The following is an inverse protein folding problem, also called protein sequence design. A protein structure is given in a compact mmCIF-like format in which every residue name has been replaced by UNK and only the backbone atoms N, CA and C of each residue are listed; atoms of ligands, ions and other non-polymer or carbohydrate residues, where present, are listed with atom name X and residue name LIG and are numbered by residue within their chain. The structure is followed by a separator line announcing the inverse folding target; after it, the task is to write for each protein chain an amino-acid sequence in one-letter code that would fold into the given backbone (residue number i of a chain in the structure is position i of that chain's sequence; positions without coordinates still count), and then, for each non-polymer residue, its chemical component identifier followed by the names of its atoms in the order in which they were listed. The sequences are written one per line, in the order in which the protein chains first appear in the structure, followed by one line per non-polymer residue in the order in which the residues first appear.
data_IF_861102063109
#
_entry.id   IF_861102063109
#
_cell.length_a   1.000
_cell.length_b   1.000
_cell.length_c   1.000
_cell.angle_alpha   90.00
_cell.angle_beta   90.00
_cell.angle_gamma   90.00
#
_symmetry.space_group_name_H-M   'P 1'
#
loop_
_entity.id
_entity.type
_entity.pdbx_description
1 polymer ?
#
# COMPACT_ATOMS: atom_id res chain seq x y z
N UNK A 1 53.79 -35.01 58.00
CA UNK A 1 54.98 -34.32 58.30
C UNK A 1 54.91 -33.39 57.75
N UNK A 2 55.33 -32.08 57.66
CA UNK A 2 55.73 -30.44 57.90
C UNK A 2 56.11 -30.57 56.01
N UNK A 3 55.62 -29.31 55.41
CA UNK A 3 55.61 -28.15 55.45
C UNK A 3 57.14 -28.23 54.24
N UNK A 4 56.97 -27.37 53.46
CA UNK A 4 58.09 -26.20 52.75
C UNK A 4 57.71 -26.16 51.17
N UNK A 5 56.32 -25.01 51.60
CA UNK A 5 57.49 -23.54 49.93
C UNK A 5 57.89 -22.89 50.56
N UNK A 6 58.88 -22.24 49.87
CA UNK A 6 58.60 -21.57 48.54
C UNK A 6 59.83 -21.29 47.71
N UNK A 7 59.39 -20.44 46.48
CA UNK A 7 60.41 -19.36 45.95
C UNK A 7 60.03 -19.37 44.47
N UNK A 8 59.53 -18.41 44.25
CA UNK A 8 59.35 -17.11 43.61
C UNK A 8 59.73 -16.93 41.65
N UNK A 9 58.77 -16.27 41.22
CA UNK A 9 58.90 -15.68 40.18
C UNK A 9 59.33 -17.00 38.44
N UNK A 10 58.15 -16.46 37.77
CA UNK A 10 58.35 -15.64 36.63
C UNK A 10 57.00 -15.71 35.56
N UNK A 11 56.22 -15.17 35.47
CA UNK A 11 55.32 -14.67 34.41
C UNK A 11 55.38 -14.35 33.21
N UNK A 12 55.46 -15.29 32.14
CA UNK A 12 55.54 -14.48 31.06
C UNK A 12 54.51 -13.64 30.73
N UNK A 13 54.54 -12.17 30.55
CA UNK A 13 53.62 -11.72 30.23
C UNK A 13 53.27 -11.50 29.11
N UNK A 14 52.40 -12.09 28.21
CA UNK A 14 52.54 -12.41 27.17
C UNK A 14 51.47 -10.86 26.90
N UNK A 15 52.19 -9.81 26.03
CA UNK A 15 52.01 -9.22 25.34
C UNK A 15 50.63 -9.07 24.58
N UNK A 16 49.41 -8.71 25.46
CA UNK A 16 48.43 -8.08 24.92
C UNK A 16 48.42 -6.74 23.65
N UNK A 17 48.56 -7.43 22.19
CA UNK A 17 48.79 -6.93 21.42
C UNK A 17 47.50 -6.02 21.58
N UNK A 18 47.10 -4.23 22.22
CA UNK A 18 46.34 -4.02 21.47
C UNK A 18 45.83 -3.65 20.18
N UNK A 19 44.91 -4.30 19.73
CA UNK A 19 44.05 -4.02 18.12
C UNK A 19 43.51 -2.99 19.01
N UNK A 20 44.00 -2.11 17.77
CA UNK A 20 44.05 -0.53 17.76
C UNK A 20 42.34 -1.37 16.91
N UNK A 21 41.60 -0.68 17.71
CA UNK A 21 40.08 0.05 17.24
C UNK A 21 39.63 0.70 16.04
N UNK A 22 39.56 -0.11 14.92
CA UNK A 22 39.49 1.34 12.96
C UNK A 22 39.13 2.19 14.03
N UNK A 23 38.90 3.07 13.37
CA UNK A 23 38.21 4.84 13.27
C UNK A 23 36.72 3.87 12.99
N UNK A 24 35.63 4.17 14.17
CA UNK A 24 34.07 3.73 13.56
C UNK A 24 34.24 5.41 12.89
N UNK A 25 34.37 4.45 11.08
CA UNK A 25 33.43 5.42 10.33
C UNK A 25 32.52 5.43 10.69
N UNK A 26 31.65 6.67 11.23
CA UNK A 26 30.27 7.09 11.00
C UNK A 26 29.75 6.66 9.76
N UNK A 27 29.03 5.58 9.99
CA UNK A 27 28.40 5.46 8.58
C UNK A 27 27.04 6.44 8.98
N UNK A 28 27.60 7.58 8.01
CA UNK A 28 26.30 8.48 7.67
C UNK A 28 25.58 7.67 7.25
N UNK A 29 24.08 7.25 8.07
CA UNK A 29 22.87 6.04 6.77
C UNK A 29 23.10 7.56 5.72
N UNK A 30 23.37 6.88 4.64
CA UNK A 30 22.94 7.44 3.17
C UNK A 30 21.48 7.90 3.52
N UNK A 31 21.30 9.08 3.21
CA UNK A 31 19.94 9.43 3.54
C UNK A 31 19.15 8.08 2.55
N UNK A 32 17.62 7.76 2.80
CA UNK A 32 17.23 7.07 1.98
C UNK A 32 17.02 7.80 0.73
N UNK A 33 17.65 7.37 0.07
CA UNK A 33 17.29 7.82 -1.47
C UNK A 33 15.86 7.91 -2.12
N UNK A 34 15.24 8.22 -1.75
CA UNK A 34 13.89 8.79 -2.49
C UNK A 34 13.63 8.05 -3.42
N UNK A 35 13.57 6.55 -3.83
CA UNK A 35 13.65 5.98 -5.37
C UNK A 35 12.41 6.46 -5.86
N UNK A 36 12.93 7.05 -6.93
CA UNK A 36 11.39 7.02 -7.84
C UNK A 36 10.43 5.99 -7.57
N UNK A 37 9.19 6.58 -7.55
CA UNK A 37 8.35 6.06 -7.28
C UNK A 37 8.03 4.83 -8.88
N UNK A 38 7.51 3.53 -8.29
CA UNK A 38 7.35 2.48 -9.44
C UNK A 38 6.15 3.13 -10.30
N UNK A 39 6.54 2.38 -11.33
CA UNK A 39 5.00 2.68 -12.52
C UNK A 39 3.38 2.65 -11.95
N UNK A 40 3.29 1.09 -11.20
CA UNK A 40 2.46 0.51 -9.92
C UNK A 40 2.00 1.56 -8.94
N UNK A 41 3.05 2.32 -7.81
CA UNK A 41 2.95 3.51 -6.92
C UNK A 41 2.81 4.85 -7.48
N UNK A 42 3.15 4.38 -8.56
CA UNK A 42 2.83 6.09 -9.60
C UNK A 42 1.56 6.36 -9.47
N UNK A 43 0.86 5.49 -9.92
CA UNK A 43 -0.74 4.91 -11.24
C UNK A 43 -1.52 4.96 -9.60
N UNK A 44 -1.30 4.31 -8.45
CA UNK A 44 -2.40 4.54 -7.65
C UNK A 44 -2.31 5.48 -6.99
N UNK A 45 -0.87 6.04 -6.53
CA UNK A 45 -1.10 7.86 -6.36
C UNK A 45 -1.25 8.52 -7.25
N UNK A 46 -1.24 8.55 -7.79
CA UNK A 46 -2.41 9.60 -9.04
C UNK A 46 -3.59 9.21 -8.74
N UNK A 47 -4.15 8.34 -9.27
CA UNK A 47 -5.41 8.07 -8.79
C UNK A 47 -6.14 8.42 -7.61
N UNK A 48 -5.25 8.13 -6.49
CA UNK A 48 -5.58 8.49 -5.03
C UNK A 48 -6.04 10.30 -4.68
N UNK A 49 -4.91 10.71 -5.19
CA UNK A 49 -5.02 12.55 -5.47
C UNK A 49 -6.48 12.24 -6.37
N UNK A 50 -6.95 11.75 -7.58
CA UNK A 50 -7.82 12.15 -8.42
C UNK A 50 -9.59 12.14 -7.47
N UNK A 51 -9.12 10.84 -6.89
CA UNK A 51 -10.14 10.56 -5.84
C UNK A 51 -10.63 11.48 -4.87
N UNK A 52 -9.27 12.22 -4.10
CA UNK A 52 -9.56 13.34 -3.40
C UNK A 52 -9.61 14.63 -3.77
N UNK A 53 -9.45 14.79 -4.98
CA UNK A 53 -9.52 16.20 -5.72
C UNK A 53 -10.99 16.28 -6.16
N UNK A 54 -11.59 14.93 -6.61
CA UNK A 54 -13.11 14.42 -6.39
C UNK A 54 -13.96 14.99 -5.87
N UNK A 55 -13.38 13.99 -4.00
CA UNK A 55 -14.56 14.56 -2.81
C UNK A 55 -14.41 16.30 -2.50
N UNK A 56 -13.05 17.00 -2.93
CA UNK A 56 -13.43 18.53 -2.81
C UNK A 56 -13.98 19.15 -3.52
N UNK A 57 -14.30 18.80 -4.96
CA UNK A 57 -14.90 19.43 -6.33
C UNK A 57 -16.45 19.10 -5.82
N UNK A 58 -16.74 18.16 -5.96
CA UNK A 58 -18.08 17.25 -6.00
C UNK A 58 -18.84 17.63 -4.67
N UNK A 59 -19.76 18.43 -4.93
CA UNK A 59 -20.63 18.95 -3.84
C UNK A 59 -22.00 17.91 -3.69
N UNK A 60 -22.31 17.89 -4.71
CA UNK A 60 -23.52 16.77 -4.86
C UNK A 60 -23.31 15.36 -4.23
N UNK A 61 -23.70 15.06 -3.12
CA UNK A 61 -23.77 13.28 -2.88
C UNK A 61 -24.10 12.35 -3.60
N UNK A 62 -25.04 12.82 -4.89
CA UNK A 62 -25.90 12.04 -5.60
C UNK A 62 -24.94 11.33 -6.55
N UNK A 63 -23.82 12.71 -7.07
CA UNK A 63 -22.72 11.90 -8.13
C UNK A 63 -21.58 11.74 -7.38
N UNK A 64 -21.42 12.00 -6.37
CA UNK A 64 -19.95 11.62 -5.32
C UNK A 64 -19.45 10.45 -6.13
N UNK A 65 -20.13 9.47 -5.57
CA UNK A 65 -19.78 8.11 -5.67
C UNK A 65 -20.12 7.25 -7.16
N UNK A 66 -20.94 7.80 -7.88
CA UNK A 66 -21.05 7.09 -9.56
C UNK A 66 -19.32 7.72 -10.07
N UNK A 67 -19.32 9.00 -9.56
CA UNK A 67 -18.15 9.65 -10.51
C UNK A 67 -16.37 8.75 -10.29
N UNK A 68 -16.57 8.78 -8.97
CA UNK A 68 -15.31 7.43 -8.17
C UNK A 68 -15.17 6.28 -8.52
N UNK A 69 -16.76 5.68 -9.07
CA UNK A 69 -16.71 4.49 -9.34
C UNK A 69 -16.27 4.46 -11.06
N UNK A 70 -16.69 5.30 -11.54
CA UNK A 70 -16.24 5.19 -12.90
C UNK A 70 -14.84 5.44 -13.17
N UNK A 71 -14.16 6.49 -11.99
CA UNK A 71 -12.85 6.93 -12.02
C UNK A 71 -12.16 5.18 -11.67
N UNK A 72 -12.80 4.59 -10.71
CA UNK A 72 -12.48 3.21 -10.41
C UNK A 72 -12.10 2.25 -11.83
N UNK A 73 -13.40 2.31 -12.31
CA UNK A 73 -13.77 1.37 -13.01
C UNK A 73 -12.58 1.53 -14.43
N UNK A 74 -12.30 2.84 -14.95
CA UNK A 74 -11.44 3.13 -15.90
C UNK A 74 -9.90 2.43 -15.47
N UNK A 75 -9.43 2.97 -14.55
CA UNK A 75 -7.87 3.11 -14.25
C UNK A 75 -8.33 1.10 -14.14
N UNK A 76 -8.94 0.19 -13.73
CA UNK A 76 -9.24 -1.35 -13.62
C UNK A 76 -9.15 -2.10 -15.11
N UNK A 77 -10.11 -1.05 -16.00
CA UNK A 77 -10.50 -1.56 -17.61
C UNK A 77 -9.44 -2.42 -18.12
N UNK A 78 -9.58 -3.43 -18.77
CA UNK A 78 -9.26 -4.43 -19.94
C UNK A 78 -8.31 -3.52 -20.57
N UNK A 79 -7.21 -3.28 -20.01
CA UNK A 79 -5.97 -2.38 -21.50
C UNK A 79 -5.74 -1.54 -20.54
N UNK A 80 -6.37 -1.35 -19.42
CA UNK A 80 -5.92 -0.14 -18.65
C UNK A 80 -4.32 0.15 -18.27
N UNK A 81 -2.95 0.65 -18.11
CA UNK A 81 -2.19 0.47 -17.92
C UNK A 81 -1.81 0.40 -16.19
N UNK A 82 -2.95 0.43 -15.39
CA UNK A 82 -2.47 0.24 -14.16
C UNK A 82 -2.48 -1.50 -13.32
N UNK A 83 -3.46 -2.15 -14.22
CA UNK A 83 -3.21 -3.75 -13.39
C UNK A 83 -2.26 -4.73 -14.09
N UNK A 84 -1.44 -4.52 -15.54
CA UNK A 84 -0.41 -5.19 -15.80
C UNK A 84 0.70 -4.27 -14.57
N UNK A 85 0.81 -2.71 -14.68
CA UNK A 85 2.19 -2.67 -13.87
C UNK A 85 1.53 -3.17 -12.69
N UNK A 86 0.49 -3.03 -11.73
CA UNK A 86 0.39 -3.65 -10.52
C UNK A 86 0.75 -5.20 -10.07
N UNK A 87 1.11 -5.78 -11.40
CA UNK A 87 1.51 -7.50 -11.66
C UNK A 87 2.43 -7.51 -11.61
N UNK A 88 3.08 -6.35 -12.37
CA UNK A 88 4.46 -6.26 -12.45
C UNK A 88 5.82 -6.10 -11.34
N UNK A 89 4.86 -4.98 -10.54
CA UNK A 89 5.33 -4.54 -8.86
C UNK A 89 5.09 -5.37 -8.01
N UNK A 90 4.22 -6.42 -7.91
CA UNK A 90 3.74 -7.55 -7.12
C UNK A 90 5.09 -8.40 -7.43
N UNK A 91 5.49 -9.00 -8.76
CA UNK A 91 6.50 -9.84 -9.19
C UNK A 91 7.55 -9.19 -8.21
N UNK A 92 7.81 -8.27 -8.78
CA UNK A 92 9.00 -7.18 -7.87
C UNK A 92 9.21 -7.02 -7.32
N UNK A 93 8.75 -7.11 -5.97
CA UNK A 93 8.81 -6.53 -4.80
C UNK A 93 8.89 -7.93 -4.09
N UNK A 94 8.75 -8.95 -4.11
CA UNK A 94 9.27 -10.18 -3.22
C UNK A 94 10.51 -10.48 -3.34
N UNK A 95 11.23 -9.93 -3.59
CA UNK A 95 12.83 -9.69 -3.57
C UNK A 95 13.55 -8.15 -2.78
N UNK A 96 12.42 -7.16 -2.91
CA UNK A 96 12.79 -6.10 -2.27
C UNK A 96 12.02 -5.52 -1.26
N UNK A 97 11.88 -5.31 -0.11
CA UNK A 97 11.27 -4.80 0.97
C UNK A 97 10.71 -3.30 0.84
N UNK A 98 11.79 -2.43 0.43
CA UNK A 98 10.94 -0.85 0.39
C UNK A 98 10.34 -1.33 -0.82
N UNK A 99 10.11 -1.89 -2.02
CA UNK A 99 9.38 -1.56 -2.84
C UNK A 99 7.76 -2.05 -2.25
N UNK A 100 8.00 -3.47 -1.70
CA UNK A 100 6.83 -4.15 -1.01
C UNK A 100 6.19 -2.88 -0.40
N UNK A 101 6.54 -1.97 0.50
CA UNK A 101 6.01 -1.37 1.27
C UNK A 101 6.07 0.12 0.75
N UNK A 102 6.35 0.37 -0.29
CA UNK A 102 5.91 1.76 -1.02
C UNK A 102 4.22 0.81 -2.49
N UNK A 103 4.73 0.17 -2.30
CA UNK A 103 3.21 -0.31 -3.10
C UNK A 103 2.23 -0.87 -1.73
N UNK A 104 2.33 -1.24 -0.76
CA UNK A 104 1.04 -1.49 0.07
C UNK A 104 0.62 0.24 0.88
N UNK A 105 1.91 1.04 0.51
CA UNK A 105 1.24 2.55 1.13
C UNK A 105 0.57 3.03 -0.14
N UNK A 106 0.57 2.79 -1.39
CA UNK A 106 0.49 3.29 -2.22
C UNK A 106 -1.19 2.84 -2.85
N UNK A 107 -1.15 1.71 -2.26
CA UNK A 107 -2.71 0.66 -1.59
C UNK A 107 -3.55 1.43 -0.89
N UNK A 108 -2.75 1.61 0.53
CA UNK A 108 -3.42 2.33 1.32
C UNK A 108 -4.11 3.58 0.97
N UNK A 109 -3.20 4.68 0.43
CA UNK A 109 -3.63 5.80 -0.28
C UNK A 109 -5.04 5.98 -0.77
N UNK A 110 -5.12 5.23 -1.85
CA UNK A 110 -6.33 4.71 -2.67
C UNK A 110 -7.41 4.15 -1.87
N UNK A 111 -7.46 3.53 -0.39
CA UNK A 111 -8.22 2.80 0.19
C UNK A 111 -8.78 4.35 1.27
N UNK A 112 -7.59 4.69 1.84
CA UNK A 112 -8.38 6.24 2.06
C UNK A 112 -9.14 7.25 1.39
N UNK A 113 -9.07 7.17 0.32
CA UNK A 113 -9.34 8.10 -0.49
C UNK A 113 -10.89 8.03 -0.83
N UNK A 114 -10.51 6.45 -1.58
CA UNK A 114 -12.36 5.55 -1.06
C UNK A 114 -13.23 5.79 -0.16
N UNK A 115 -12.64 5.67 1.04
CA UNK A 115 -13.01 5.38 2.47
C UNK A 115 -13.73 6.45 2.93
N UNK A 116 -13.59 8.03 2.29
CA UNK A 116 -13.58 9.41 2.79
C UNK A 116 -14.85 9.53 1.34
N UNK A 117 -15.04 8.81 0.29
CA UNK A 117 -16.18 8.75 -0.54
C UNK A 117 -17.23 8.26 -0.02
N UNK A 118 -17.15 6.76 0.59
CA UNK A 118 -18.01 6.13 1.23
C UNK A 118 -18.45 6.50 2.24
N UNK A 119 -17.66 6.83 3.07
CA UNK A 119 -18.49 8.14 4.10
C UNK A 119 -19.45 8.80 4.28
N UNK A 120 -19.52 9.39 2.89
CA UNK A 120 -19.96 10.53 2.64
C UNK A 120 -21.43 10.04 2.01
N UNK A 121 -21.12 8.95 1.15
CA UNK A 121 -22.25 8.32 0.78
C UNK A 121 -22.95 7.52 1.65
N UNK A 122 -22.58 6.97 2.36
CA UNK A 122 -23.35 5.82 3.63
C UNK A 122 -23.94 7.49 4.31
N UNK A 123 -23.77 8.43 4.97
CA UNK A 123 -24.35 10.18 5.39
C UNK A 123 -25.30 10.34 4.59
N UNK A 124 -25.05 10.28 3.43
CA UNK A 124 -26.27 10.47 2.29
C UNK A 124 -27.48 9.30 2.15
N UNK A 125 -27.23 7.97 2.28
CA UNK A 125 -28.44 7.40 2.63
C UNK A 125 -27.81 6.21 1.21
N UNK A 126 -27.10 6.22 0.56
CA UNK A 126 -26.59 6.02 -0.90
C UNK A 126 -26.11 4.44 -0.79
N UNK A 127 -25.64 4.04 0.02
CA UNK A 127 -25.02 2.96 1.11
C UNK A 127 -25.46 2.43 1.96
N UNK A 128 -25.67 1.08 2.12
CA UNK A 128 -26.05 0.58 3.00
C UNK A 128 -25.35 0.97 4.71
N UNK A 129 -26.10 1.76 5.58
CA UNK A 129 -26.05 2.13 6.78
C UNK A 129 -25.18 1.16 7.73
N UNK A 130 -25.07 -0.19 7.37
CA UNK A 130 -24.52 -1.28 8.39
C UNK A 130 -23.61 -1.75 7.82
N UNK A 131 -22.82 -0.73 6.74
CA UNK A 131 -21.71 -1.85 5.91
C UNK A 131 -21.07 -0.51 6.53
N UNK A 132 -19.51 -0.80 7.30
CA UNK A 132 -18.94 0.23 7.53
C UNK A 132 -18.00 0.33 6.04
N UNK A 133 -17.30 1.73 6.14
CA UNK A 133 -16.90 2.34 4.86
C UNK A 133 -15.56 2.15 4.41
N UNK A 134 -14.36 1.67 5.49
CA UNK A 134 -13.25 1.36 5.24
C UNK A 134 -13.13 0.03 5.11
N UNK A 135 -14.16 -0.84 5.28
CA UNK A 135 -14.53 -2.54 5.16
C UNK A 135 -14.68 -2.39 3.69
N UNK A 136 -16.40 -1.72 3.03
CA UNK A 136 -16.50 -1.49 2.05
C UNK A 136 -15.53 -0.97 0.84
N UNK A 137 -14.36 0.03 1.54
CA UNK A 137 -13.30 0.66 0.33
C UNK A 137 -12.61 -0.58 -0.05
N UNK A 138 -12.01 -1.30 1.17
CA UNK A 138 -11.14 -2.62 0.94
C UNK A 138 -11.62 -3.67 0.15
N UNK A 139 -13.17 -4.12 0.28
CA UNK A 139 -13.97 -4.72 -0.54
C UNK A 139 -13.92 -4.84 -2.23
N UNK A 140 -14.26 -3.23 -2.25
CA UNK A 140 -13.92 -2.42 -3.62
C UNK A 140 -12.99 -2.20 -4.39
N UNK A 141 -11.47 -1.91 -3.47
CA UNK A 141 -10.12 -2.77 -3.96
C UNK A 141 -9.96 -3.85 -4.31
N UNK A 142 -10.12 -4.38 -3.38
CA UNK A 142 -9.49 -6.27 -3.93
C UNK A 142 -10.60 -6.63 -4.83
N UNK A 143 -11.91 -6.10 -5.31
CA UNK A 143 -12.82 -6.30 -6.35
C UNK A 143 -11.84 -6.24 -7.84
N UNK A 144 -11.98 -4.75 -7.64
CA UNK A 144 -11.14 -4.41 -9.24
C UNK A 144 -9.71 -5.13 -9.26
N UNK A 145 -8.97 -5.33 -7.99
CA UNK A 145 -7.44 -6.19 -8.20
C UNK A 145 -8.17 -7.55 -9.12
N UNK A 146 -9.00 -8.38 -8.23
CA UNK A 146 -9.60 -9.83 -8.72
C UNK A 146 -10.12 -9.61 -10.01
N UNK A 147 -10.95 -8.74 -10.86
CA UNK A 147 -11.34 -8.09 -11.98
C UNK A 147 -10.22 -8.34 -13.12
N UNK A 148 -8.99 -7.54 -12.55
CA UNK A 148 -7.96 -7.35 -13.33
C UNK A 148 -7.48 -8.46 -13.87
N UNK A 149 -7.56 -9.94 -13.19
CA UNK A 149 -7.02 -10.91 -13.59
C UNK A 149 -7.91 -11.81 -14.23
N UNK A 150 -9.20 -11.29 -14.66
CA UNK A 150 -10.46 -11.58 -15.19
C UNK A 150 -9.87 -11.68 -17.03
N UNK A 151 -10.60 -12.42 -17.55
CA UNK A 151 -10.63 -12.06 -19.06
C UNK A 151 -11.36 -11.08 -19.45
N UNK A 152 -11.31 -10.09 -20.36
CA UNK A 152 -11.44 -8.43 -20.82
C UNK A 152 -13.11 -8.56 -21.27
N UNK A 153 -13.79 -7.69 -20.78
CA UNK A 153 -15.14 -7.35 -20.77
C UNK A 153 -16.39 -7.71 -19.49
N UNK A 154 -15.45 -8.45 -18.89
CA UNK A 154 -16.32 -9.01 -17.29
C UNK A 154 -16.04 -8.11 -15.84
N UNK A 155 -15.36 -7.06 -16.57
CA UNK A 155 -15.01 -6.43 -14.84
C UNK A 155 -16.07 -5.27 -14.73
N UNK A 156 -16.73 -4.72 -15.51
CA UNK A 156 -17.96 -3.42 -15.50
C UNK A 156 -18.67 -4.09 -14.75
N UNK A 157 -19.59 -5.36 -15.17
CA UNK A 157 -20.37 -5.99 -14.62
C UNK A 157 -20.32 -6.41 -13.36
N UNK A 158 -19.36 -7.38 -12.82
CA UNK A 158 -18.71 -7.38 -11.34
C UNK A 158 -18.77 -6.50 -10.65
N UNK A 159 -18.07 -5.40 -10.77
CA UNK A 159 -18.11 -4.02 -10.07
C UNK A 159 -19.42 -3.32 -9.97
N UNK A 160 -20.37 -3.47 -10.80
CA UNK A 160 -21.37 -2.57 -10.64
C UNK A 160 -22.43 -4.18 -9.59
N UNK A 161 -22.17 -5.73 -9.69
CA UNK A 161 -22.66 -6.53 -8.95
C UNK A 161 -22.43 -6.19 -7.73
N UNK A 162 -20.72 -5.94 -7.01
CA UNK A 162 -20.32 -5.56 -5.90
C UNK A 162 -21.16 -4.85 -5.15
N UNK A 163 -21.41 -3.83 -6.40
CA UNK A 163 -21.97 -2.09 -5.42
C UNK A 163 -23.79 -1.90 -5.34
N UNK A 164 -24.13 -3.28 -5.97
CA UNK A 164 -25.68 -3.62 -5.99
C UNK A 164 -25.81 -4.60 -4.46
N UNK A 165 -24.66 -5.03 -4.34
CA UNK A 165 -24.53 -6.05 -2.97
C UNK A 165 -24.50 -5.17 -1.60
N UNK A 166 -24.11 -3.95 -2.08
CA UNK A 166 -23.63 -2.90 -0.92
C UNK A 166 -24.58 -1.90 -0.46
N UNK A 167 -26.01 -2.14 -1.44
CA UNK A 167 -26.99 -1.34 -1.35
C UNK A 167 -26.98 -0.12 -1.73
N UNK A 168 -26.03 -0.30 -2.92
CA UNK A 168 -26.07 0.84 -4.11
C UNK A 168 -27.06 0.98 -5.12
N UNK A 169 -28.18 1.55 -5.29
CA UNK A 169 -29.27 1.50 -6.58
C UNK A 169 -28.00 2.14 -7.62
N UNK A 170 -27.93 1.08 -8.55
CA UNK A 170 -27.12 1.62 -9.75
C UNK A 170 -27.99 2.80 -10.69
N UNK A 171 -27.30 4.04 -11.23
CA UNK A 171 -28.00 4.98 -12.52
C UNK A 171 -29.01 4.48 -12.85
N UNK A 172 -30.17 4.87 -13.01
CA UNK A 172 -31.17 4.08 -13.79
C UNK A 172 -31.19 3.33 -15.37
N UNK A 173 -31.39 2.43 -15.64
CA UNK A 173 -31.32 1.66 -16.62
C UNK A 173 -32.48 2.59 -17.84
#
# INVERSE_FOLDING_TARGET
MRRSLPFCYLLPVTDRKRKRRPPERERRAAAPTVGRAGPAEARLLRLARDLSALARSETAPERLLPAALERLADAWAPGAPLPRALWGAWLAARSDKTATLALAWAREQLRLGLQEILERARKAGQVRADLDAALLAWLLMAGCEAIALEPPGVGPERLRALLEAAGHAAPGS
#
